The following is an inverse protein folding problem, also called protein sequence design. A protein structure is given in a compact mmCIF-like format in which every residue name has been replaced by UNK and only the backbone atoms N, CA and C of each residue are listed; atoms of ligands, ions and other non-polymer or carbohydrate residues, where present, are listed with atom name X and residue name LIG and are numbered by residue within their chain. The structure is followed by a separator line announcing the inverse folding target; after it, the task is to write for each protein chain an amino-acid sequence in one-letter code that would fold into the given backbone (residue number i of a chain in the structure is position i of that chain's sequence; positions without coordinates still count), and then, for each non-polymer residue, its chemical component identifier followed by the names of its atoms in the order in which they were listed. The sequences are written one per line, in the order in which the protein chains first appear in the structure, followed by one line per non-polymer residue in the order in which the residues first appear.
data_IF_769985674987
#
_entry.id   IF_769985674987
#
_cell.length_a   1.000
_cell.length_b   1.000
_cell.length_c   1.000
_cell.angle_alpha   90.00
_cell.angle_beta   90.00
_cell.angle_gamma   90.00
#
_symmetry.space_group_name_H-M   'P 1'
#
loop_
_entity.id
_entity.type
_entity.pdbx_description
1 polymer ?
#
# COMPACT_ATOMS: atom_id res chain seq x y z
N UNK A 1 -28.38 -30.66 19.92
CA UNK A 1 -28.76 -30.87 18.42
C UNK A 1 -29.24 -29.60 17.52
N UNK A 2 -28.53 -28.98 17.51
CA UNK A 2 -28.10 -29.11 16.25
C UNK A 2 -29.61 -29.03 15.14
N UNK A 3 -29.61 -27.89 14.55
CA UNK A 3 -29.89 -27.33 12.90
C UNK A 3 -30.09 -25.91 12.35
N UNK A 4 -29.23 -25.17 11.87
CA UNK A 4 -29.25 -25.09 10.61
C UNK A 4 -30.45 -24.49 10.08
N UNK A 5 -30.47 -23.05 9.84
CA UNK A 5 -31.48 -21.91 8.75
C UNK A 5 -30.74 -21.15 8.42
N UNK A 6 -29.99 -21.10 6.85
CA UNK A 6 -29.87 -20.63 5.90
C UNK A 6 -29.06 -19.07 6.80
N UNK A 7 -27.86 -18.70 6.36
CA UNK A 7 -27.16 -18.21 5.70
C UNK A 7 -27.52 -17.50 4.66
N UNK A 8 -27.66 -16.39 4.34
CA UNK A 8 -28.46 -15.91 3.13
C UNK A 8 -27.76 -14.22 3.34
N UNK A 9 -26.43 -13.78 2.89
CA UNK A 9 -25.16 -12.37 3.13
C UNK A 9 -25.89 -11.31 1.87
N UNK A 10 -26.94 -11.48 1.28
CA UNK A 10 -27.19 -10.51 0.80
C UNK A 10 -28.85 -10.06 -0.10
N UNK A 11 -29.33 -9.28 1.12
CA UNK A 11 -30.80 -9.28 1.28
C UNK A 11 -30.54 -7.67 1.31
N UNK A 12 -30.02 -6.76 0.14
CA UNK A 12 -29.88 -5.05 0.34
C UNK A 12 -31.06 -4.82 0.33
N UNK A 13 -31.46 -3.99 1.54
CA UNK A 13 -32.16 -2.60 1.82
C UNK A 13 -31.25 -1.42 1.12
N UNK A 14 -31.88 -0.99 -0.33
CA UNK A 14 -31.66 0.39 -0.68
C UNK A 14 -31.39 1.66 0.41
N UNK A 15 -30.13 1.13 1.25
CA UNK A 15 -29.98 2.42 2.17
C UNK A 15 -29.35 3.24 1.82
N UNK A 16 -30.70 4.48 1.83
CA UNK A 16 -29.45 5.72 1.36
C UNK A 16 -28.09 6.11 1.89
N UNK A 17 -27.27 6.37 1.13
CA UNK A 17 -25.43 6.28 1.58
C UNK A 17 -25.10 6.98 2.57
N UNK A 18 -26.21 8.36 2.32
CA UNK A 18 -25.88 8.96 3.45
C UNK A 18 -26.34 9.16 5.00
N UNK A 19 -26.96 8.04 5.11
CA UNK A 19 -27.51 7.79 6.80
C UNK A 19 -26.21 7.05 6.98
N UNK A 20 -26.06 6.38 6.44
CA UNK A 20 -24.06 5.43 6.99
C UNK A 20 -23.26 6.47 7.74
N UNK A 21 -23.26 7.67 7.17
CA UNK A 21 -21.89 8.42 7.41
C UNK A 21 -21.58 8.62 9.02
N UNK A 22 -23.21 8.90 9.77
CA UNK A 22 -23.33 9.19 11.44
C UNK A 22 -23.18 8.26 11.99
N UNK A 23 -22.87 7.30 11.57
CA UNK A 23 -22.53 6.25 12.74
C UNK A 23 -21.43 5.46 12.58
N UNK A 24 -20.36 5.72 11.84
CA UNK A 24 -19.18 4.84 11.48
C UNK A 24 -18.52 4.20 12.50
N UNK A 25 -19.15 2.93 12.95
CA UNK A 25 -18.12 2.46 13.73
C UNK A 25 -16.26 2.07 12.75
N UNK A 26 -15.57 2.19 13.83
CA UNK A 26 -14.27 1.84 13.18
C UNK A 26 -14.31 0.67 12.16
N UNK A 27 -14.80 -0.24 12.14
CA UNK A 27 -14.99 -1.12 11.41
C UNK A 27 -15.84 -0.95 10.10
N UNK A 28 -16.48 0.04 10.08
CA UNK A 28 -17.52 0.85 8.50
C UNK A 28 -15.76 1.60 7.92
N UNK A 29 -15.27 2.41 8.81
CA UNK A 29 -14.44 3.27 8.40
C UNK A 29 -13.41 2.38 7.62
N UNK A 30 -12.36 1.48 8.35
CA UNK A 30 -11.47 0.29 7.93
C UNK A 30 -11.85 0.64 6.52
N UNK A 31 -13.16 -0.42 6.34
CA UNK A 31 -13.94 -0.91 5.23
C UNK A 31 -13.40 0.15 3.94
N UNK A 32 -14.01 1.10 4.45
CA UNK A 32 -14.11 2.47 3.50
C UNK A 32 -13.01 3.10 2.96
N UNK A 33 -11.67 2.58 3.69
CA UNK A 33 -10.40 3.72 3.31
C UNK A 33 -9.69 2.63 2.47
N UNK A 34 -9.95 0.61 2.95
CA UNK A 34 -9.32 -0.02 1.82
C UNK A 34 -10.16 0.11 0.65
N UNK A 35 -11.16 0.64 0.01
CA UNK A 35 -12.42 0.32 -1.02
C UNK A 35 -11.55 1.66 -1.14
N UNK A 36 -11.39 2.96 -0.90
CA UNK A 36 -10.54 3.67 -1.33
C UNK A 36 -9.26 3.65 -1.71
N UNK A 37 -8.59 2.82 -0.83
CA UNK A 37 -7.18 2.48 -1.21
C UNK A 37 -7.50 1.61 -2.77
N UNK A 38 -8.06 0.42 -2.71
CA UNK A 38 -8.14 0.01 -3.82
C UNK A 38 -8.71 0.87 -5.19
N UNK A 39 -9.24 1.51 -4.67
CA UNK A 39 -9.69 2.53 -5.87
C UNK A 39 -8.71 3.21 -6.24
N UNK A 40 -7.52 4.01 -6.22
CA UNK A 40 -6.21 4.72 -6.04
C UNK A 40 -5.47 3.35 -6.60
N UNK A 41 -5.24 2.21 -6.36
CA UNK A 41 -4.29 1.57 -7.02
C UNK A 41 -4.38 0.79 -8.58
N UNK A 42 -6.39 0.64 -8.12
CA UNK A 42 -6.81 1.02 -9.87
C UNK A 42 -6.28 1.93 -11.14
N UNK A 43 -6.16 2.89 -10.49
CA UNK A 43 -6.36 4.65 -11.31
C UNK A 43 -4.63 4.75 -11.87
N UNK A 44 -3.75 4.01 -11.12
CA UNK A 44 -2.37 3.93 -11.47
C UNK A 44 -1.80 4.95 -10.11
N UNK A 45 -2.25 5.67 -8.75
CA UNK A 45 -2.17 6.50 -7.87
C UNK A 45 -1.53 5.64 -6.43
N UNK A 46 -0.36 5.19 -7.11
CA UNK A 46 -0.08 4.22 -5.92
C UNK A 46 0.63 5.22 -4.87
N UNK A 47 1.48 5.94 -5.12
CA UNK A 47 1.72 7.28 -4.00
C UNK A 47 0.31 7.07 -2.74
N UNK A 48 -0.71 7.48 -3.35
CA UNK A 48 -1.62 7.80 -2.83
C UNK A 48 -2.57 6.74 -2.12
N UNK A 49 -2.43 5.23 -2.80
CA UNK A 49 -2.99 4.56 -1.94
C UNK A 49 -2.31 3.67 -0.72
N UNK A 50 -0.68 3.85 -0.85
CA UNK A 50 0.12 3.66 0.55
C UNK A 50 -0.91 4.57 1.35
N UNK A 51 -0.91 5.81 1.41
CA UNK A 51 -0.90 6.69 2.11
C UNK A 51 -2.55 6.33 3.26
N UNK A 52 -3.40 5.84 2.26
CA UNK A 52 -5.19 5.58 2.67
C UNK A 52 -4.65 4.08 3.16
N UNK A 53 -3.57 3.30 3.10
CA UNK A 53 -3.54 2.04 3.36
C UNK A 53 -2.75 2.30 4.71
N UNK A 54 -1.71 2.95 5.30
CA UNK A 54 -1.02 3.26 6.24
C UNK A 54 -2.20 3.53 7.22
N UNK A 55 -3.47 4.69 7.28
CA UNK A 55 -4.05 5.24 7.57
C UNK A 55 -5.63 4.45 8.02
N UNK A 56 -5.20 3.09 7.23
CA UNK A 56 -6.67 2.10 7.49
C UNK A 56 -5.49 1.11 8.19
N UNK A 57 -4.45 0.82 8.36
CA UNK A 57 -3.67 0.03 9.48
C UNK A 57 -3.63 0.58 10.64
N UNK A 58 -3.56 2.12 11.17
CA UNK A 58 -3.44 2.69 12.29
C UNK A 58 -5.15 2.25 13.33
N UNK A 59 -6.04 1.78 12.15
CA UNK A 59 -7.23 1.45 12.88
C UNK A 59 -7.16 0.07 12.88
N UNK A 60 -6.80 -1.08 12.24
CA UNK A 60 -6.09 -2.77 12.18
C UNK A 60 -5.39 -2.71 11.61
N UNK A 61 -4.40 -3.10 12.26
CA UNK A 61 -2.74 -3.34 12.00
C UNK A 61 -2.58 -4.88 12.38
N UNK A 62 -3.33 -5.93 12.24
CA UNK A 62 -3.62 -7.08 12.12
C UNK A 62 -4.44 -7.46 10.99
N UNK A 63 -4.90 -6.32 10.39
CA UNK A 63 -5.62 -6.76 8.69
C UNK A 63 -4.59 -7.23 7.48
N UNK A 64 -4.73 -8.37 7.12
CA UNK A 64 -4.03 -9.78 6.60
C UNK A 64 -4.70 -8.64 4.48
N UNK A 65 -5.96 -8.26 4.79
CA UNK A 65 -5.77 -8.15 3.16
C UNK A 65 -5.03 -6.27 3.24
N UNK A 66 -5.29 -5.58 3.62
CA UNK A 66 -4.99 -4.10 3.54
C UNK A 66 -2.93 -4.47 3.98
N UNK A 67 -2.94 -5.39 4.54
CA UNK A 67 -1.14 -5.70 4.43
C UNK A 67 -0.73 -5.94 3.04
N UNK A 68 -1.89 -7.47 2.43
CA UNK A 68 -1.27 -7.93 1.09
C UNK A 68 -1.24 -6.73 0.10
N UNK A 69 -2.36 -5.55 0.23
CA UNK A 69 -2.19 -4.78 -0.82
C UNK A 69 -1.53 -3.60 -0.91
N UNK A 70 -1.15 -3.13 0.41
CA UNK A 70 -0.13 -2.38 0.83
C UNK A 70 1.14 -2.83 0.16
N UNK A 71 1.40 -4.29 0.20
CA UNK A 71 2.72 -4.55 -0.45
C UNK A 71 2.76 -4.48 -1.76
N UNK A 72 1.75 -5.17 -2.01
CA UNK A 72 1.63 -4.88 -3.99
C UNK A 72 1.66 -3.47 -4.51
N UNK A 73 1.07 -2.18 -3.47
CA UNK A 73 1.06 -1.07 -4.08
C UNK A 73 2.94 -0.55 -3.85
N UNK A 74 3.45 -0.91 -2.88
CA UNK A 74 4.96 -0.92 -2.63
C UNK A 74 5.82 -1.54 -3.97
N UNK A 75 5.83 -2.53 -3.77
CA UNK A 75 5.97 -3.26 -5.30
C UNK A 75 5.91 -3.08 -6.94
N UNK A 76 4.92 -2.67 -6.82
CA UNK A 76 4.50 -1.55 -8.04
C UNK A 76 5.33 0.15 -8.05
N UNK A 77 4.95 0.72 -6.94
CA UNK A 77 5.82 1.89 -6.81
C UNK A 77 7.58 1.68 -6.79
N UNK A 78 7.81 0.27 -6.41
CA UNK A 78 9.06 0.22 -6.74
C UNK A 78 9.32 -0.22 -8.47
N UNK A 79 8.71 -0.93 -8.66
CA UNK A 79 8.57 -1.43 -10.44
C UNK A 79 8.63 -0.80 -11.10
N UNK A 80 7.78 0.82 -10.91
CA UNK A 80 7.25 1.69 -12.17
C UNK A 80 8.35 2.82 -11.40
N UNK A 81 8.82 2.78 -10.29
CA UNK A 81 10.04 4.06 -9.47
C UNK A 81 11.25 3.51 -10.14
N UNK A 82 11.59 2.21 -10.37
CA UNK A 82 12.36 1.67 -10.93
C UNK A 82 13.35 1.50 -12.35
N UNK A 83 12.51 2.51 -13.12
CA UNK A 83 11.94 3.37 -14.55
C UNK A 83 13.20 4.97 -14.22
N UNK A 84 12.48 5.31 -13.09
CA UNK A 84 13.31 6.69 -13.10
C UNK A 84 14.41 7.05 -11.89
N UNK A 85 15.38 5.70 -11.61
CA UNK A 85 16.05 5.59 -10.43
C UNK A 85 17.42 5.25 -11.31
N UNK A 86 17.54 5.84 -12.50
CA UNK A 86 18.79 6.01 -12.92
C UNK A 86 19.98 6.39 -12.28
N UNK A 87 20.54 5.56 -11.16
CA UNK A 87 22.08 5.86 -10.64
C UNK A 87 22.36 6.38 -9.36
N UNK A 88 21.64 6.49 -8.49
CA UNK A 88 22.00 7.72 -7.20
C UNK A 88 22.66 7.25 -6.10
N UNK A 89 22.71 5.60 -6.11
CA UNK A 89 23.88 5.72 -4.89
C UNK A 89 24.86 4.65 -4.84
N UNK A 90 25.69 5.08 -6.34
CA UNK A 90 27.05 4.59 -6.37
C UNK A 90 28.16 6.08 -5.87
N UNK A 91 28.06 6.87 -5.21
CA UNK A 91 28.57 7.61 -4.60
C UNK A 91 29.05 7.74 -3.47
N UNK A 92 29.07 6.36 -2.54
CA UNK A 92 29.67 6.40 -1.31
C UNK A 92 31.09 4.97 -1.22
N UNK A 93 30.89 4.82 -2.20
CA UNK A 93 31.99 3.28 -2.86
C UNK A 93 33.72 4.40 -3.52
N UNK A 94 33.60 5.00 -3.70
CA UNK A 94 34.54 5.45 -4.92
C UNK A 94 35.47 6.60 -4.06
N UNK A 95 35.28 7.00 -2.48
CA UNK A 95 36.21 7.45 -1.95
C UNK A 95 37.04 7.00 -1.25
N UNK A 96 36.81 5.93 -0.67
CA UNK A 96 38.06 4.84 -0.43
C UNK A 96 38.86 4.24 -1.20
N UNK A 97 38.13 3.79 -2.36
CA UNK A 97 39.35 3.00 -3.39
C UNK A 97 40.24 4.04 -4.47
N UNK A 98 39.34 5.06 -5.36
CA UNK A 98 39.76 5.80 -5.91
C UNK A 98 41.11 6.29 -6.30
N UNK A 99 41.92 6.61 -4.74
CA UNK A 99 43.15 7.43 -4.98
C UNK A 99 44.50 6.09 -5.30
N UNK A 100 43.83 5.19 -5.04
CA UNK A 100 45.17 3.85 -5.46
C UNK A 100 45.98 3.82 -6.94
N UNK A 101 44.34 3.79 -7.57
CA UNK A 101 44.82 3.49 -9.12
C UNK A 101 45.29 4.94 -9.89
N UNK A 102 45.14 6.11 -9.62
CA UNK A 102 46.22 6.99 -10.19
C UNK A 102 47.62 7.26 -10.16
N UNK A 103 48.14 6.58 -9.09
CA UNK A 103 50.21 6.49 -9.01
C UNK A 103 50.22 5.49 -9.50
N UNK A 104 49.80 4.24 -10.07
CA UNK A 104 50.66 3.06 -10.88
C UNK A 104 50.65 2.83 -11.84
N UNK A 105 50.62 4.55 -12.68
CA UNK A 105 50.93 4.50 -13.93
C UNK A 105 52.29 5.04 -13.99
N UNK A 106 53.40 4.66 -13.97
CA UNK A 106 54.23 5.40 -14.00
C UNK A 106 55.76 4.38 -13.59
N UNK A 107 56.12 3.16 -14.41
CA UNK A 107 56.99 2.85 -14.62
C UNK A 107 57.54 2.38 -16.14
#
# INVERSE_FOLDING_TARGET
MCSSSVYSPYKLPSVPLSSLANSSSPLQQREKLYLLAVGYYRTGEYPKSRQILDRCLEIAPDWRQALTLKKAVEDRIAKDGVIGIGITATAVGLIAGGIAAALARKK
#
